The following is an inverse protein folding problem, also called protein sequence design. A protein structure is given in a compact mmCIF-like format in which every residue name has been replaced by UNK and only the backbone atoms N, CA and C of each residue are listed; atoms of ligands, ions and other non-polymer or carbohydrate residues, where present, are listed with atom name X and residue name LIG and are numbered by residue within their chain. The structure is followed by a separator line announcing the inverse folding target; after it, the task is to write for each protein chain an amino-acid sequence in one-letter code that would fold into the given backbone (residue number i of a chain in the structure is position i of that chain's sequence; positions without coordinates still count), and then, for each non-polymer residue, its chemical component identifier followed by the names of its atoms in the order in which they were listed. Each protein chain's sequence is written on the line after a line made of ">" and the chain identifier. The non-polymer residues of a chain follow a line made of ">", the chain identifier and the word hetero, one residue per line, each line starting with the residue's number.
data_IF_079607841719
#
_entry.id   IF_079607841719
#
_cell.length_a   1.000
_cell.length_b   1.000
_cell.length_c   1.000
_cell.angle_alpha   90.00
_cell.angle_beta   90.00
_cell.angle_gamma   90.00
#
_symmetry.space_group_name_H-M   'P 1'
#
loop_
_entity.id
_entity.type
_entity.pdbx_description
1 polymer ?
#
# COMPACT_ATOMS: atom_id res chain seq x y z
N UNK A 1 18.34 10.43 18.46
CA UNK A 1 17.67 10.11 18.13
C UNK A 1 16.82 11.01 17.48
N UNK A 2 16.76 10.52 15.35
CA UNK A 2 15.64 11.35 14.67
C UNK A 2 14.49 10.40 15.69
N UNK A 3 13.25 11.69 15.66
CA UNK A 3 11.99 11.08 15.80
C UNK A 3 11.06 10.65 14.76
N UNK A 4 10.55 9.71 14.85
CA UNK A 4 9.84 8.80 13.77
C UNK A 4 8.17 9.75 13.49
N UNK A 5 7.84 9.35 12.41
CA UNK A 5 6.27 9.50 12.38
C UNK A 5 5.75 8.56 11.41
N UNK A 6 4.44 8.24 11.43
CA UNK A 6 3.45 7.60 11.35
C UNK A 6 2.28 8.12 10.54
N UNK A 7 2.58 7.83 8.93
CA UNK A 7 1.37 8.28 8.11
C UNK A 7 0.92 7.30 7.67
N UNK A 8 -0.52 7.47 7.72
CA UNK A 8 -1.67 6.38 7.10
C UNK A 8 -2.50 6.98 6.19
N UNK A 9 -3.02 5.85 5.37
CA UNK A 9 -3.80 6.18 4.42
C UNK A 9 -4.82 5.08 3.92
N UNK A 10 -5.67 4.96 3.71
CA UNK A 10 -7.09 4.01 2.90
C UNK A 10 -6.58 3.36 1.55
N UNK A 11 -6.37 2.35 1.33
CA UNK A 11 -6.45 1.53 0.20
C UNK A 11 -6.47 0.41 -0.50
N UNK A 12 -6.29 0.12 -1.69
CA UNK A 12 -6.18 -1.14 -1.88
C UNK A 12 -4.93 -1.83 -2.17
N UNK A 13 -5.44 -3.24 -1.18
CA UNK A 13 -4.17 -4.10 -2.03
C UNK A 13 -4.43 -5.30 -3.36
N UNK A 14 -3.93 -5.19 -4.27
CA UNK A 14 -4.11 -6.19 -5.44
C UNK A 14 -3.01 -7.40 -5.78
N UNK A 15 -3.94 -8.17 -6.16
CA UNK A 15 -3.41 -9.54 -6.58
C UNK A 15 -4.28 -11.07 -6.66
N UNK A 16 -3.43 -11.70 -7.36
CA UNK A 16 -4.79 -13.31 -7.84
C UNK A 16 -4.59 -13.70 -6.20
N UNK A 17 -3.30 -13.36 -5.51
CA UNK A 17 -3.85 -14.45 -3.87
C UNK A 17 -4.31 -13.73 -2.85
N UNK A 18 -5.06 -12.57 -2.98
CA UNK A 18 -4.75 -11.25 -2.29
C UNK A 18 -6.71 -12.04 -1.76
N UNK A 19 -7.02 -13.08 -2.33
CA UNK A 19 -8.46 -13.32 -1.43
C UNK A 19 -8.48 -14.73 -1.06
N UNK A 20 -7.37 -15.34 -1.12
CA UNK A 20 -6.89 -16.64 -0.58
C UNK A 20 -6.78 -16.35 1.22
N UNK A 21 -7.62 -16.65 1.67
CA UNK A 21 -7.13 -16.24 3.37
C UNK A 21 -6.81 -14.91 4.12
N UNK A 22 -7.07 -14.17 3.71
CA UNK A 22 -6.59 -12.96 4.12
C UNK A 22 -8.34 -12.59 5.58
N UNK A 23 -7.59 -12.63 6.29
CA UNK A 23 -8.15 -12.36 7.39
C UNK A 23 -8.65 -10.71 7.96
N UNK A 24 -9.57 -9.85 7.95
CA UNK A 24 -9.57 -8.47 8.67
C UNK A 24 -8.36 -8.30 9.91
N UNK A 25 -7.68 -7.31 9.96
CA UNK A 25 -6.19 -7.22 11.20
C UNK A 25 -5.20 -7.95 10.71
N UNK A 26 -5.03 -8.29 9.95
CA UNK A 26 -4.01 -9.08 9.13
C UNK A 26 -2.84 -8.03 9.02
N UNK A 27 -1.70 -7.91 9.58
CA UNK A 27 -0.84 -7.02 8.96
C UNK A 27 0.22 -8.27 8.18
N UNK A 28 0.33 -7.20 6.76
CA UNK A 28 1.44 -7.61 5.81
C UNK A 28 2.49 -6.77 5.93
N UNK A 29 3.66 -7.58 5.98
CA UNK A 29 5.14 -7.17 5.64
C UNK A 29 5.16 -6.20 4.13
N UNK A 30 5.27 -5.41 4.01
CA UNK A 30 5.54 -4.63 2.54
C UNK A 30 7.11 -4.55 2.32
N UNK A 31 7.56 -5.43 1.19
CA UNK A 31 8.60 -5.47 0.42
C UNK A 31 8.92 -5.19 -0.81
N UNK A 32 10.58 -4.41 -1.47
CA UNK A 32 10.54 -4.31 -2.67
C UNK A 32 10.91 -5.51 -3.45
N UNK A 33 9.73 -5.43 -4.54
CA UNK A 33 10.37 -6.79 -4.96
C UNK A 33 11.31 -6.56 -6.53
N UNK A 34 11.86 -7.43 -6.53
CA UNK A 34 13.31 -7.07 -7.51
C UNK A 34 12.66 -8.03 -8.57
N UNK A 35 13.53 -7.23 -9.66
CA UNK A 35 13.00 -8.54 -11.54
C UNK A 35 11.85 -8.86 -11.71
N UNK A 36 10.24 -7.68 -11.18
CA UNK A 36 9.24 -7.63 -11.81
C UNK A 36 9.08 -7.39 -13.15
N UNK A 37 9.31 -7.74 -14.06
CA UNK A 37 9.13 -7.29 -15.56
C UNK A 37 7.32 -6.44 -16.27
N UNK A 38 7.08 -6.11 -15.23
CA UNK A 38 5.98 -5.58 -15.69
C UNK A 38 5.75 -4.17 -14.66
N UNK A 39 6.67 -3.88 -13.70
CA UNK A 39 6.68 -3.02 -12.84
C UNK A 39 7.69 -2.79 -11.72
N UNK A 40 9.07 -1.96 -12.78
CA UNK A 40 10.59 -1.74 -12.23
C UNK A 40 10.43 -1.11 -10.73
N UNK A 41 9.01 -0.73 -10.33
CA UNK A 41 9.20 -0.23 -8.53
C UNK A 41 8.09 -1.03 -8.23
N UNK A 42 7.55 -2.54 -8.63
CA UNK A 42 6.63 -3.10 -7.42
C UNK A 42 7.22 -3.06 -6.14
N UNK A 43 5.90 -3.07 -5.45
CA UNK A 43 6.23 -3.72 -4.12
C UNK A 43 5.40 -4.57 -3.81
N UNK A 44 5.90 -5.57 -2.99
CA UNK A 44 4.71 -6.78 -2.62
C UNK A 44 4.65 -6.46 -1.09
N UNK A 45 3.25 -7.70 -0.86
CA UNK A 45 2.47 -7.90 0.55
C UNK A 45 3.42 -9.28 0.85
N UNK A 46 4.01 -9.63 1.95
CA UNK A 46 4.29 -11.05 2.13
C UNK A 46 3.60 -11.35 3.80
N UNK A 47 2.97 -12.38 3.78
CA UNK A 47 2.73 -13.13 5.14
C UNK A 47 3.51 -14.42 5.11
N UNK A 48 3.98 -14.59 6.09
CA UNK A 48 4.86 -15.93 6.56
C UNK A 48 6.37 -16.63 5.11
N UNK A 49 6.17 -14.88 4.78
CA UNK A 49 7.08 -15.62 3.22
C UNK A 49 6.41 -15.68 1.94
N UNK A 50 5.21 -15.64 2.03
CA UNK A 50 4.30 -15.88 0.90
C UNK A 50 4.14 -14.56 0.70
N UNK A 51 3.81 -13.87 -1.18
CA UNK A 51 3.15 -12.86 -1.51
C UNK A 51 2.05 -13.49 -1.83
N UNK A 52 1.02 -12.45 -0.57
CA UNK A 52 0.00 -12.00 -0.54
C UNK A 52 -0.81 -10.87 -1.95
N UNK A 53 0.19 -10.21 -2.01
CA UNK A 53 -0.46 -9.11 -2.96
C UNK A 53 0.86 -8.16 -3.62
N UNK A 54 0.36 -6.96 -4.36
CA UNK A 54 1.09 -6.09 -4.43
C UNK A 54 0.22 -4.59 -4.54
N UNK A 55 1.39 -3.62 -4.07
CA UNK A 55 0.59 -2.29 -3.90
C UNK A 55 0.58 -1.70 -5.04
N UNK A 56 -1.06 -1.18 -5.51
CA UNK A 56 -1.20 -0.37 -6.87
C UNK A 56 0.07 0.21 -7.52
N UNK A 57 -0.30 0.15 -8.66
CA UNK A 57 0.98 0.55 -9.54
C UNK A 57 0.93 2.36 -9.53
N UNK A 58 -0.02 2.77 -9.25
CA UNK A 58 -0.14 4.74 -9.18
C UNK A 58 1.09 4.80 -7.71
N UNK A 59 1.17 3.77 -6.75
CA UNK A 59 2.12 4.24 -5.47
C UNK A 59 3.13 3.25 -5.50
N UNK A 60 3.50 2.82 -6.47
CA UNK A 60 4.39 1.80 -6.85
C UNK A 60 5.96 2.43 -6.66
N UNK A 61 5.87 3.49 -7.32
CA UNK A 61 7.30 4.22 -7.08
C UNK A 61 7.39 5.21 -6.05
N UNK A 62 6.67 5.89 -5.27
CA UNK A 62 6.82 6.65 -4.29
C UNK A 62 7.04 4.94 -3.00
N UNK A 63 6.16 4.20 -3.20
CA UNK A 63 6.46 3.03 -1.76
C UNK A 63 7.72 2.52 -1.85
N UNK A 64 8.63 1.99 -3.08
CA UNK A 64 9.75 1.84 -3.72
C UNK A 64 10.84 2.97 -2.91
N UNK A 65 10.70 4.52 -3.68
CA UNK A 65 11.62 5.43 -2.71
C UNK A 65 11.45 5.19 -1.32
N UNK A 66 10.17 5.43 -0.62
CA UNK A 66 10.25 5.02 0.97
C UNK A 66 11.28 4.29 1.33
N UNK A 67 11.29 2.63 1.18
CA UNK A 67 11.87 1.68 1.30
C UNK A 67 12.70 1.89 1.29
N UNK A 68 13.93 2.18 -0.18
CA UNK A 68 14.68 2.18 -0.82
C UNK A 68 15.70 3.27 -0.41
N UNK A 69 15.44 4.41 -0.75
CA UNK A 69 15.87 5.39 -0.39
C UNK A 69 15.72 6.75 0.75
N UNK A 70 14.35 6.59 1.83
CA UNK A 70 14.05 6.93 2.83
C UNK A 70 14.11 5.97 4.01
N UNK A 71 14.67 4.88 3.75
CA UNK A 71 14.65 3.27 4.48
C UNK A 71 13.51 3.62 5.47
N UNK A 72 12.30 3.51 5.21
CA UNK A 72 11.12 3.58 5.88
C UNK A 72 10.36 2.40 5.94
N UNK A 73 9.78 1.81 6.97
CA UNK A 73 8.85 0.82 6.69
C UNK A 73 7.59 0.93 6.43
N UNK A 74 7.23 -0.14 5.83
CA UNK A 74 5.37 -0.03 5.55
C UNK A 74 5.02 -1.17 5.42
N UNK A 75 3.78 -1.12 6.26
CA UNK A 75 2.82 -2.13 6.74
C UNK A 75 1.31 -1.85 5.74
N UNK A 76 0.93 -3.01 5.86
CA UNK A 76 -0.31 -3.41 5.18
C UNK A 76 -1.38 -4.01 6.06
N UNK A 77 -2.28 -3.21 6.87
CA UNK A 77 -3.44 -3.81 7.70
C UNK A 77 -4.74 -3.83 6.58
N UNK A 78 -4.97 -5.46 7.08
CA UNK A 78 -6.51 -5.97 5.99
C UNK A 78 -7.01 -5.40 6.98
N UNK A 79 -8.09 -4.48 5.71
CA UNK A 79 -9.24 -3.69 7.04
C UNK A 79 -10.68 -4.70 6.51
N UNK A 80 -10.89 -5.03 5.52
CA UNK A 80 -12.21 -6.21 5.01
C UNK A 80 -11.45 -7.48 4.25
N UNK A 81 -12.05 -8.90 4.18
CA UNK A 81 -12.03 -9.49 3.28
C UNK A 81 -12.06 -9.31 2.10
N UNK A 82 -11.49 -10.37 1.02
CA UNK A 82 -11.17 -9.61 -0.17
C UNK A 82 -13.01 -9.82 -0.84
N UNK A 83 -13.77 -9.14 -0.97
CA UNK A 83 -15.25 -9.06 -1.48
C UNK A 83 -15.10 -8.50 -3.36
N UNK A 84 -15.54 -9.37 -3.79
CA UNK A 84 -16.31 -8.61 -4.60
C UNK A 84 -17.14 -7.65 -4.61
N UNK A 85 -16.52 -6.47 -4.59
CA UNK A 85 -17.58 -5.13 -4.62
C UNK A 85 -18.40 -4.18 -3.54
N UNK A 86 -18.72 -4.56 -2.33
CA UNK A 86 -19.23 -3.85 -1.48
C UNK A 86 -18.57 -2.09 -0.89
N UNK A 87 -16.97 -2.37 -0.78
CA UNK A 87 -16.38 -1.20 -0.55
C UNK A 87 -16.80 0.34 -1.65
N UNK A 88 -17.08 1.17 -1.29
CA UNK A 88 -16.92 2.40 -2.15
C UNK A 88 -16.13 2.86 -3.12
N UNK A 89 -14.37 2.22 -2.63
CA UNK A 89 -13.37 3.03 -3.30
C UNK A 89 -13.18 1.29 -3.69
N UNK A 90 -13.75 0.26 -3.95
CA UNK A 90 -13.10 -0.98 -4.44
C UNK A 90 -13.98 -0.60 -5.94
N UNK A 91 -14.98 -0.37 -5.83
CA UNK A 91 -15.72 -0.34 -7.27
C UNK A 91 -14.84 0.44 -8.54
N UNK A 92 -13.80 1.37 -8.51
CA UNK A 92 -13.63 1.99 -9.19
C UNK A 92 -12.23 1.16 -9.53
N UNK A 93 -11.93 0.27 -9.18
CA UNK A 93 -10.79 -0.53 -8.96
C UNK A 93 -10.66 -2.05 -9.34
N UNK A 94 -12.36 -2.53 -9.73
CA UNK A 94 -12.50 -3.61 -10.45
C UNK A 94 -12.47 -4.15 -11.84
N UNK A 95 -11.58 -2.64 -12.60
CA UNK A 95 -11.86 -2.61 -13.94
C UNK A 95 -10.44 -3.36 -14.62
N UNK A 96 -9.77 -3.58 -13.09
CA UNK A 96 -7.95 -4.53 -13.82
C UNK A 96 -7.98 -5.96 -13.02
N UNK A 97 -8.72 -7.10 -13.65
CA UNK A 97 -8.31 -8.27 -14.16
C UNK A 97 -7.75 -8.98 -12.83
N UNK A 98 -7.79 -8.71 -11.49
CA UNK A 98 -7.50 -9.65 -9.87
C UNK A 98 -8.16 -9.15 -9.31
N UNK A 99 -8.48 -9.89 -7.98
CA UNK A 99 -8.74 -9.27 -6.55
C UNK A 99 -8.41 -8.54 -6.37
N UNK A 100 -8.92 -7.79 -5.19
CA UNK A 100 -8.87 -6.62 -4.30
C UNK A 100 -9.21 -6.75 -2.90
N UNK A 101 -8.84 -6.33 -1.66
CA UNK A 101 -8.51 -6.48 -0.48
C UNK A 101 -8.39 -5.02 -0.12
N UNK A 102 -9.11 -4.64 0.82
CA UNK A 102 -9.36 -3.22 1.52
C UNK A 102 -8.18 -3.19 2.42
N UNK A 103 -7.35 -1.97 2.40
CA UNK A 103 -6.30 -2.43 3.18
C UNK A 103 -5.68 -0.55 4.10
N UNK A 104 -5.28 -0.52 5.30
CA UNK A 104 -4.51 0.35 5.84
C UNK A 104 -2.89 0.50 5.24
N UNK A 105 -2.51 1.59 4.28
CA UNK A 105 -1.00 1.39 4.55
C UNK A 105 -0.60 2.04 5.98
N UNK A 106 0.39 1.26 6.25
CA UNK A 106 0.83 2.16 7.71
C UNK A 106 2.76 2.49 7.24
N UNK A 107 2.39 3.48 7.62
CA UNK A 107 4.52 3.99 6.92
C UNK A 107 5.35 5.06 8.16
N UNK A 108 6.24 4.12 8.55
CA UNK A 108 6.59 4.82 9.66
C UNK A 108 8.04 5.19 8.62
N UNK A 109 8.39 6.57 8.96
CA UNK A 109 9.59 7.57 7.96
C UNK A 109 10.00 8.32 9.67
N UNK A 110 11.47 9.07 9.14
CA UNK A 110 12.37 9.67 9.61
C UNK A 110 11.07 11.42 9.99
N UNK A 111 10.97 12.15 10.83
CA UNK A 111 10.27 12.89 11.16
C UNK A 111 10.59 14.09 9.85
N UNK A 112 12.03 14.59 9.08
CA UNK A 112 12.37 15.02 8.59
C UNK A 112 11.88 14.75 7.16
N UNK A 113 11.45 13.62 6.55
CA UNK A 113 11.04 13.33 5.33
C UNK A 113 9.65 13.43 5.74
N UNK A 114 8.81 13.79 6.27
CA UNK A 114 7.36 14.01 6.78
C UNK A 114 6.88 14.58 5.79
N UNK A 115 7.33 15.73 5.35
CA UNK A 115 6.20 16.75 4.33
C UNK A 115 6.67 16.45 3.42
N UNK A 116 7.80 16.03 2.82
CA UNK A 116 8.32 15.48 1.40
C UNK A 116 7.23 13.64 1.20
N UNK A 117 7.50 13.40 2.12
CA UNK A 117 6.42 12.03 1.94
C UNK A 117 5.10 12.08 1.94
N UNK A 118 4.38 12.94 2.70
CA UNK A 118 3.16 13.51 2.71
C UNK A 118 2.84 13.91 1.42
N UNK A 119 3.18 14.87 0.97
CA UNK A 119 3.04 15.17 -0.55
C UNK A 119 3.48 14.89 -1.71
N UNK A 120 4.19 13.60 -1.82
CA UNK A 120 4.40 12.81 -2.79
C UNK A 120 3.50 12.12 -2.43
N UNK A 121 2.82 11.30 -1.21
CA UNK A 121 1.35 10.81 -1.14
C UNK A 121 0.14 11.34 -1.70
N UNK A 122 0.12 12.37 -1.09
CA UNK A 122 -1.44 13.43 -1.87
C UNK A 122 -1.28 13.26 -3.12
N UNK A 123 -0.35 13.53 -4.12
CA UNK A 123 -0.06 13.44 -5.23
C UNK A 123 -0.41 12.20 -5.56
N UNK A 124 0.13 11.45 -5.14
CA UNK A 124 -0.42 10.06 -5.54
C UNK A 124 -1.81 9.33 -5.62
N UNK A 125 -1.76 9.45 -4.54
CA UNK A 125 -4.18 9.21 -4.19
C UNK A 125 -4.34 10.31 -5.03
N UNK A 126 -4.44 11.59 -5.20
CA UNK A 126 -5.07 12.81 -6.24
C UNK A 126 -4.87 11.72 -8.01
N UNK A 127 -3.43 11.52 -7.95
CA UNK A 127 -3.38 10.95 -9.35
C UNK A 127 -4.39 9.99 -9.98
N UNK A 128 -4.22 8.82 -8.27
CA UNK A 128 -4.78 7.55 -8.63
C UNK A 128 -6.63 7.56 -8.79
N UNK A 129 -7.11 9.45 -8.49
CA UNK A 129 -8.37 9.45 -8.62
C UNK A 129 -8.94 8.92 -7.16
N UNK A 130 -8.49 8.93 -6.19
CA UNK A 130 -9.14 8.34 -4.60
C UNK A 130 -9.54 9.29 -3.59
N UNK A 131 -10.38 9.58 -3.07
CA UNK A 131 -11.30 10.38 -1.90
C UNK A 131 -10.42 9.68 -1.05
N UNK A 132 -9.39 9.34 -0.78
CA UNK A 132 -8.04 9.02 0.84
C UNK A 132 -7.81 10.07 1.76
N UNK A 133 -8.32 10.25 2.61
CA UNK A 133 -7.81 11.10 3.49
C UNK A 133 -6.61 10.69 3.77
N UNK A 134 -4.94 11.37 3.91
CA UNK A 134 -4.00 10.75 4.38
C UNK A 134 -3.89 11.13 6.06
N UNK A 135 -3.75 10.69 6.91
CA UNK A 135 -3.94 10.87 7.97
C UNK A 135 -1.71 10.61 9.01
N UNK A 136 -1.93 11.87 9.63
CA UNK A 136 -0.70 11.91 10.25
C UNK A 136 -0.64 11.54 11.96
N UNK A 137 -0.14 10.74 12.56
CA UNK A 137 0.14 10.66 13.67
C UNK A 137 1.90 10.84 14.27
#
# INVERSE_FOLDING_TARGET
>A
MSAKVIICFQSVLKGQHVGLNQTPGNVLEMKREEGNSYDRFAVLAQSGGRIVGRVPIQFSRLFSKIIEEYHGQITCEITASAEPSTVPYAKRWQRSGGLQCPCIYRIELDSHLCEIATKDMQDAVESAGMNGHVQIF
#
